data_IF_444664422732
#
_entry.id   IF_444664422732
#
_cell.length_a   1.000
_cell.length_b   1.000
_cell.length_c   1.000
_cell.angle_alpha   90.00
_cell.angle_beta   90.00
_cell.angle_gamma   90.00
#
_symmetry.space_group_name_H-M   'P 1'
#
loop_
_entity.id
_entity.type
_entity.pdbx_description
1 polymer ?
#
# COMPACT_ATOMS: atom_id res chain seq x y z
N UNK A 1 -22.13 38.30 36.61
CA UNK A 1 -20.85 38.89 37.34
C UNK A 1 -20.72 37.61 38.77
N UNK A 2 -19.83 36.81 38.32
CA UNK A 2 -19.02 36.67 39.78
C UNK A 2 -17.50 36.25 39.38
N UNK A 3 -16.30 36.11 40.11
CA UNK A 3 -15.01 35.86 39.51
C UNK A 3 -14.54 34.36 39.61
N UNK A 4 -13.65 34.07 38.91
CA UNK A 4 -13.50 32.42 39.22
C UNK A 4 -12.01 32.61 40.15
N UNK A 5 -11.88 31.73 41.30
CA UNK A 5 -10.52 32.19 42.23
C UNK A 5 -9.43 31.76 41.27
N UNK A 6 -8.42 32.26 41.83
CA UNK A 6 -6.89 31.79 41.70
C UNK A 6 -6.17 30.34 42.52
N UNK A 7 -6.00 29.54 41.78
CA UNK A 7 -5.01 28.33 42.15
C UNK A 7 -4.38 27.75 41.23
N UNK A 8 -3.20 27.90 40.88
CA UNK A 8 -2.07 27.17 40.66
C UNK A 8 -1.08 28.60 40.23
N UNK A 9 0.04 27.78 41.28
CA UNK A 9 1.07 28.45 41.40
C UNK A 9 2.13 27.70 42.31
N UNK A 10 3.35 27.55 41.84
CA UNK A 10 4.03 26.18 42.15
C UNK A 10 4.17 24.92 42.28
N UNK A 11 5.10 23.85 41.06
CA UNK A 11 5.99 22.95 41.17
C UNK A 11 7.00 23.30 40.02
N UNK A 12 8.19 23.39 39.85
CA UNK A 12 9.11 22.61 40.60
C UNK A 12 10.14 22.44 39.53
N UNK A 13 11.14 23.15 39.41
CA UNK A 13 12.14 23.11 38.57
C UNK A 13 13.24 21.98 39.31
N UNK A 14 13.14 20.77 38.45
CA UNK A 14 13.99 19.83 39.02
C UNK A 14 15.46 19.58 37.45
N UNK A 15 16.48 19.97 37.22
CA UNK A 15 17.60 19.77 36.73
C UNK A 15 18.32 18.48 37.17
N UNK A 16 18.43 17.93 36.41
CA UNK A 16 19.36 16.65 36.65
C UNK A 16 19.85 15.93 34.51
N UNK A 17 21.37 16.63 35.29
CA UNK A 17 22.34 16.20 33.82
C UNK A 17 22.66 14.61 34.31
N UNK A 18 22.85 14.07 33.25
CA UNK A 18 23.43 12.90 33.74
C UNK A 18 23.04 11.94 32.42
N UNK A 19 24.40 11.69 31.20
CA UNK A 19 24.35 11.15 30.25
C UNK A 19 24.99 9.01 30.73
N UNK A 20 24.34 8.37 30.15
CA UNK A 20 25.02 7.25 29.55
C UNK A 20 24.44 6.59 28.76
N UNK A 21 26.29 6.86 28.07
CA UNK A 21 26.57 5.68 26.42
C UNK A 21 26.22 4.47 27.34
N UNK A 22 25.34 3.84 26.91
CA UNK A 22 25.74 1.79 27.02
C UNK A 22 26.05 1.73 25.57
N UNK A 23 27.58 1.13 25.48
CA UNK A 23 28.17 0.33 24.38
C UNK A 23 27.79 -1.34 24.64
N UNK A 24 26.61 -1.70 23.77
CA UNK A 24 27.00 -3.04 23.91
C UNK A 24 27.73 -3.58 22.99
N UNK A 25 28.50 -4.69 23.87
CA UNK A 25 29.31 -5.12 23.49
C UNK A 25 28.86 -6.44 22.73
N UNK A 26 29.60 -6.69 21.46
CA UNK A 26 29.29 -8.31 20.57
C UNK A 26 29.76 -9.29 21.59
N UNK A 27 29.21 -10.32 21.61
CA UNK A 27 29.44 -11.53 21.97
C UNK A 27 29.68 -12.72 20.64
N UNK A 28 30.87 -12.69 20.14
CA UNK A 28 30.84 -14.00 19.31
C UNK A 28 30.82 -15.30 20.05
N UNK A 29 30.12 -16.23 19.97
CA UNK A 29 30.18 -17.49 20.01
C UNK A 29 29.66 -18.58 19.17
N UNK A 30 31.15 -19.11 18.71
CA UNK A 30 31.51 -20.07 17.73
C UNK A 30 30.98 -21.25 18.60
N UNK A 31 30.13 -21.97 18.29
CA UNK A 31 30.40 -23.92 18.18
C UNK A 31 29.93 -24.05 16.94
N UNK A 32 31.01 -25.01 16.79
CA UNK A 32 31.27 -26.33 15.85
C UNK A 32 30.25 -27.61 15.74
N UNK A 33 30.03 -28.21 14.14
CA UNK A 33 29.99 -29.33 14.07
C UNK A 33 29.60 -30.54 14.82
N UNK A 34 28.13 -30.95 14.94
CA UNK A 34 28.42 -32.57 15.18
C UNK A 34 27.59 -32.84 13.75
N UNK A 35 27.72 -34.45 12.80
CA UNK A 35 27.73 -34.84 11.70
C UNK A 35 26.48 -36.01 12.74
N UNK A 36 25.51 -36.01 12.09
CA UNK A 36 24.61 -37.32 12.51
C UNK A 36 24.10 -37.81 11.24
N UNK A 37 24.29 -38.69 10.43
CA UNK A 37 23.39 -39.40 9.17
C UNK A 37 22.67 -40.04 10.05
N UNK A 38 21.64 -40.26 9.23
CA UNK A 38 20.31 -40.83 9.67
C UNK A 38 19.18 -40.54 8.37
N UNK A 39 19.39 -40.94 7.61
CA UNK A 39 18.29 -40.82 5.97
C UNK A 39 16.43 -41.30 6.71
N UNK A 40 16.03 -39.99 6.51
CA UNK A 40 14.67 -39.97 5.72
C UNK A 40 13.94 -39.21 4.86
N UNK A 41 13.66 -40.09 3.95
CA UNK A 41 13.09 -39.37 2.73
C UNK A 41 12.03 -38.46 2.95
N UNK A 42 12.20 -37.48 3.50
CA UNK A 42 11.08 -36.44 3.59
C UNK A 42 10.61 -35.93 1.92
N UNK A 43 9.73 -36.51 1.35
CA UNK A 43 9.47 -35.76 0.29
C UNK A 43 8.91 -34.20 0.50
N UNK A 44 10.03 -33.69 -0.59
CA UNK A 44 10.27 -32.36 -0.91
C UNK A 44 8.55 -31.85 -1.16
N UNK A 45 7.93 -31.78 -0.58
CA UNK A 45 6.79 -30.68 -0.97
C UNK A 45 7.31 -29.56 -1.95
N UNK A 46 7.63 -29.62 -3.18
CA UNK A 46 8.10 -28.26 -4.35
C UNK A 46 6.74 -27.48 -4.37
N UNK A 47 7.07 -26.57 -3.18
CA UNK A 47 6.03 -25.18 -3.27
C UNK A 47 6.39 -24.65 -4.89
N UNK A 48 4.98 -24.73 -5.86
CA UNK A 48 5.29 -24.38 -6.72
C UNK A 48 5.95 -22.73 -7.48
N UNK A 49 6.99 -23.13 -7.92
CA UNK A 49 7.96 -22.28 -8.28
C UNK A 49 7.49 -20.76 -9.18
N UNK A 50 6.28 -20.71 -9.62
CA UNK A 50 5.96 -20.24 -10.34
C UNK A 50 5.41 -18.97 -9.99
N UNK A 51 5.86 -18.21 -8.31
CA UNK A 51 5.88 -17.15 -7.95
C UNK A 51 6.93 -16.59 -7.56
N UNK A 52 8.16 -17.62 -7.92
CA UNK A 52 9.45 -16.94 -7.70
C UNK A 52 10.27 -16.12 -8.89
N UNK A 53 9.72 -16.23 -10.10
CA UNK A 53 10.15 -15.65 -11.25
C UNK A 53 9.79 -14.45 -12.05
N UNK A 54 8.69 -13.33 -11.00
CA UNK A 54 8.37 -12.43 -10.87
C UNK A 54 8.84 -11.48 -9.98
N UNK A 55 9.79 -11.50 -9.02
CA UNK A 55 10.67 -10.76 -8.10
C UNK A 55 10.86 -9.74 -9.03
N UNK A 56 10.64 -8.47 -8.36
CA UNK A 56 10.45 -7.07 -9.22
C UNK A 56 12.01 -6.24 -8.77
N UNK A 57 12.47 -6.86 -9.43
CA UNK A 57 14.12 -6.16 -9.46
C UNK A 57 14.78 -5.28 -10.20
N UNK A 58 13.59 -4.91 -11.08
CA UNK A 58 13.97 -3.91 -12.48
C UNK A 58 13.84 -2.26 -12.03
N UNK A 59 12.55 -2.36 -11.54
CA UNK A 59 11.92 -0.77 -11.06
C UNK A 59 13.40 0.17 -10.36
N UNK A 60 13.99 -0.77 -9.07
CA UNK A 60 14.81 -0.25 -8.08
C UNK A 60 16.32 0.17 -9.34
N UNK A 61 16.80 -0.21 -10.21
CA UNK A 61 18.34 0.09 -10.77
C UNK A 61 17.64 1.64 -11.45
N UNK A 62 16.37 1.70 -11.58
CA UNK A 62 16.13 2.82 -12.52
C UNK A 62 16.40 3.92 -12.15
N UNK A 63 16.19 3.79 -10.72
CA UNK A 63 15.80 5.09 -10.31
C UNK A 63 17.47 5.85 -9.28
N UNK A 64 17.96 5.51 -8.91
CA UNK A 64 19.53 5.18 -8.68
C UNK A 64 20.85 4.57 -8.90
N UNK A 65 20.45 3.36 -9.15
CA UNK A 65 21.50 2.55 -9.72
C UNK A 65 21.28 1.75 -8.05
N UNK A 66 21.35 0.36 -8.08
CA UNK A 66 21.45 -0.51 -6.79
C UNK A 66 22.02 -0.40 -5.61
N UNK A 67 23.44 0.09 -6.25
CA UNK A 67 24.70 -0.18 -5.55
C UNK A 67 24.93 1.68 -4.84
N UNK A 68 24.12 2.49 -5.08
CA UNK A 68 23.75 3.92 -4.29
C UNK A 68 22.47 3.59 -3.38
N UNK A 69 21.57 3.14 -3.90
CA UNK A 69 20.65 2.95 -2.55
C UNK A 69 21.23 1.65 -1.77
N UNK A 70 21.75 1.12 -2.12
CA UNK A 70 22.19 -0.43 -0.85
C UNK A 70 23.05 0.82 -0.33
N UNK A 71 24.25 1.46 -0.36
CA UNK A 71 24.99 1.66 0.32
C UNK A 71 24.72 3.40 1.08
N UNK A 72 23.61 3.55 0.64
CA UNK A 72 22.61 4.34 1.61
C UNK A 72 22.33 4.05 2.54
N UNK A 73 21.22 2.84 2.21
CA UNK A 73 20.66 1.78 3.03
C UNK A 73 21.76 1.49 4.52
N UNK A 74 22.86 0.91 4.13
CA UNK A 74 23.71 0.68 5.29
C UNK A 74 24.11 1.81 5.79
N UNK A 75 24.20 2.98 5.05
CA UNK A 75 25.04 3.78 6.32
C UNK A 75 24.03 4.57 7.21
N UNK A 76 22.77 4.20 6.83
CA UNK A 76 21.58 4.71 7.90
C UNK A 76 21.59 3.70 8.46
N UNK A 77 21.75 2.56 8.47
CA UNK A 77 21.77 1.18 9.57
C UNK A 77 20.33 0.59 8.57
N UNK A 78 19.59 0.63 8.19
CA UNK A 78 18.21 0.52 7.74
C UNK A 78 18.26 -1.19 7.01
N UNK A 79 17.35 -1.99 7.45
CA UNK A 79 17.17 -3.15 7.34
C UNK A 79 17.10 -3.67 5.69
N UNK A 80 17.90 -4.06 5.32
CA UNK A 80 17.79 -4.68 3.71
C UNK A 80 16.37 -5.41 3.10
N UNK A 81 16.15 -6.49 4.46
CA UNK A 81 15.23 -7.25 3.92
C UNK A 81 13.53 -6.13 4.71
N UNK A 82 12.52 -6.61 3.81
CA UNK A 82 10.90 -5.71 3.77
C UNK A 82 10.88 -6.41 4.89
N UNK A 83 10.74 -8.00 5.33
CA UNK A 83 9.99 -8.33 6.47
C UNK A 83 10.68 -7.93 7.95
N UNK A 84 11.55 -7.30 7.70
CA UNK A 84 12.17 -6.78 8.92
C UNK A 84 12.51 -5.38 9.21
N UNK A 85 11.72 -4.57 8.27
CA UNK A 85 11.74 -3.41 7.83
C UNK A 85 10.41 -2.66 9.50
N UNK A 86 10.55 -1.41 9.04
CA UNK A 86 9.60 -0.43 9.29
C UNK A 86 9.03 -0.12 8.31
N UNK A 87 7.36 0.49 8.45
CA UNK A 87 6.99 1.22 7.46
C UNK A 87 5.93 2.32 7.91
N UNK A 88 6.39 3.67 7.43
CA UNK A 88 6.24 5.08 8.23
C UNK A 88 4.74 4.85 7.19
N UNK A 89 3.31 5.17 8.13
CA UNK A 89 2.60 5.51 6.75
C UNK A 89 2.07 6.87 7.39
N UNK A 90 2.58 7.60 5.59
CA UNK A 90 2.69 8.95 5.99
C UNK A 90 1.33 9.29 5.64
N UNK A 91 0.48 9.29 6.68
CA UNK A 91 -0.83 9.76 6.20
C UNK A 91 -1.46 11.26 6.01
N UNK A 92 -1.98 11.55 4.94
CA UNK A 92 -2.50 12.76 4.22
C UNK A 92 -1.43 13.76 4.58
N UNK A 93 0.16 13.39 4.16
CA UNK A 93 1.43 13.91 4.08
C UNK A 93 1.59 14.56 3.23
N UNK A 94 2.31 15.39 2.26
CA UNK A 94 2.36 15.99 0.66
C UNK A 94 3.39 15.01 0.55
N UNK A 95 3.83 14.91 -0.63
CA UNK A 95 5.31 14.59 -1.24
C UNK A 95 6.72 15.42 -1.02
N UNK A 96 6.14 17.05 -0.83
CA UNK A 96 6.92 17.65 -0.69
C UNK A 96 7.61 17.74 0.85
N UNK A 97 6.22 17.66 1.64
CA UNK A 97 6.49 17.06 3.60
C UNK A 97 7.31 16.06 3.90
N UNK A 98 6.37 15.08 2.94
CA UNK A 98 7.84 13.89 2.90
C UNK A 98 9.39 13.57 3.06
N UNK A 99 9.35 14.49 1.87
CA UNK A 99 10.97 14.83 1.18
C UNK A 99 11.64 15.52 2.00
N UNK A 100 10.93 17.30 2.79
CA UNK A 100 11.47 17.54 3.53
C UNK A 100 12.11 17.37 5.17
N UNK A 101 11.63 15.80 5.45
CA UNK A 101 11.42 15.27 6.37
C UNK A 101 12.20 13.74 6.13
N UNK A 102 13.04 13.79 5.21
CA UNK A 102 13.66 12.12 5.06
C UNK A 102 14.73 12.01 5.84
N UNK A 103 15.60 12.93 6.40
CA UNK A 103 16.71 12.64 7.47
C UNK A 103 16.14 12.46 8.29
N UNK A 104 15.01 12.45 8.99
CA UNK A 104 14.30 11.90 10.38
C UNK A 104 13.62 11.05 9.97
N UNK A 105 13.32 10.47 9.06
CA UNK A 105 12.49 9.35 8.87
C UNK A 105 13.58 8.60 8.96
N UNK A 106 14.68 8.42 7.80
CA UNK A 106 16.05 7.33 8.25
C UNK A 106 16.90 7.58 9.31
N UNK A 107 16.83 8.45 10.27
CA UNK A 107 17.23 8.39 11.70
C UNK A 107 16.14 7.50 12.59
N UNK A 108 15.16 7.45 12.22
CA UNK A 108 14.06 6.95 12.81
C UNK A 108 13.93 5.37 12.47
N UNK A 109 14.79 4.89 12.03
CA UNK A 109 14.93 3.73 11.22
C UNK A 109 13.81 3.05 10.24
N UNK A 110 12.92 4.16 9.74
CA UNK A 110 12.21 3.45 9.32
C UNK A 110 12.77 3.51 7.72
N UNK A 111 12.31 1.97 6.81
CA UNK A 111 12.84 1.48 5.73
C UNK A 111 12.05 2.01 4.47
N UNK A 112 10.98 2.41 4.73
CA UNK A 112 9.85 2.25 4.14
C UNK A 112 8.48 3.75 4.26
N UNK A 113 8.58 4.14 3.19
CA UNK A 113 7.21 5.17 3.60
C UNK A 113 6.20 4.57 2.61
N UNK A 114 4.72 4.99 3.52
CA UNK A 114 3.35 4.85 2.81
C UNK A 114 2.74 5.54 2.24
N UNK A 115 2.34 5.96 1.79
CA UNK A 115 1.88 7.23 0.93
C UNK A 115 0.48 7.00 1.08
N UNK A 116 -0.19 8.50 0.82
CA UNK A 116 -1.60 8.14 0.72
C UNK A 116 -2.07 8.00 -1.04
N UNK A 117 -3.13 7.81 -1.26
CA UNK A 117 -3.31 7.15 -2.92
C UNK A 117 -2.93 8.25 -3.90
N UNK A 118 -2.06 8.40 -4.91
CA UNK A 118 -1.59 9.02 -5.73
C UNK A 118 -2.57 9.30 -6.94
N UNK A 119 -3.04 8.54 -7.49
CA UNK A 119 -4.29 8.71 -8.46
C UNK A 119 -4.51 10.57 -8.48
N UNK A 120 -5.25 10.57 -9.52
CA UNK A 120 -6.31 11.67 -9.84
C UNK A 120 -7.50 11.19 -8.67
N UNK A 121 -8.03 12.36 -8.05
CA UNK A 121 -8.97 12.02 -7.20
C UNK A 121 -10.29 13.12 -7.20
N UNK A 122 -11.45 12.69 -7.04
CA UNK A 122 -12.48 13.89 -6.84
C UNK A 122 -12.43 15.12 -6.21
N UNK A 123 -12.32 16.35 -6.79
CA UNK A 123 -12.66 17.35 -6.09
C UNK A 123 -13.80 17.93 -6.13
N UNK A 124 -13.63 19.24 -5.18
CA UNK A 124 -12.66 19.61 -4.82
C UNK A 124 -12.35 19.21 -3.70
N UNK A 125 -11.04 19.29 -3.21
CA UNK A 125 -10.19 19.38 -1.89
C UNK A 125 -10.07 20.24 -1.58
N UNK A 126 -10.56 21.80 -1.43
CA UNK A 126 -10.64 23.08 -0.66
C UNK A 126 -10.78 23.18 0.27
N UNK A 127 -10.55 23.63 1.33
CA UNK A 127 -10.80 23.29 2.52
C UNK A 127 -10.76 21.50 3.43
N UNK A 128 -10.00 20.90 2.59
CA UNK A 128 -10.01 19.25 2.93
C UNK A 128 -9.29 19.17 4.37
N UNK A 129 -9.93 19.42 5.56
CA UNK A 129 -9.35 19.00 6.57
C UNK A 129 -9.22 17.21 6.90
N UNK A 130 -7.91 17.20 7.40
CA UNK A 130 -7.82 15.73 8.02
C UNK A 130 -9.02 14.84 8.82
N UNK A 131 -9.39 15.45 9.51
CA UNK A 131 -10.82 15.22 10.49
C UNK A 131 -11.83 14.78 9.76
N UNK A 132 -12.38 15.65 8.46
CA UNK A 132 -13.73 15.77 8.02
C UNK A 132 -13.58 15.59 6.50
N UNK A 133 -12.80 15.30 5.71
CA UNK A 133 -12.70 15.20 4.62
C UNK A 133 -11.79 14.08 3.73
N UNK A 134 -10.46 13.10 4.81
CA UNK A 134 -9.93 11.99 4.25
C UNK A 134 -10.37 11.57 3.15
N UNK A 135 -11.59 10.55 3.10
CA UNK A 135 -12.03 9.73 2.22
C UNK A 135 -12.17 10.62 0.62
N UNK A 136 -11.89 11.29 0.51
CA UNK A 136 -11.31 11.78 -0.95
C UNK A 136 -10.38 11.57 -1.73
N UNK A 137 -9.17 10.94 -0.80
CA UNK A 137 -8.44 10.32 -1.44
C UNK A 137 -8.73 9.07 -1.58
N UNK A 138 -9.47 8.42 -1.34
CA UNK A 138 -9.82 6.83 -1.55
C UNK A 138 -11.04 7.18 -3.09
N UNK A 139 -11.33 7.92 -3.50
CA UNK A 139 -12.48 8.83 -4.55
C UNK A 139 -11.31 8.39 -5.93
N UNK A 140 -11.05 7.68 -6.24
CA UNK A 140 -10.44 7.74 -7.30
C UNK A 140 -11.23 8.48 -8.78
N UNK A 141 -10.89 9.82 -9.07
CA UNK A 141 -11.49 10.16 -10.75
C UNK A 141 -11.17 9.47 -12.40
N UNK A 142 -9.87 9.05 -12.01
CA UNK A 142 -8.88 8.31 -12.97
C UNK A 142 -7.62 7.69 -12.48
N UNK A 143 -6.81 7.69 -13.54
CA UNK A 143 -5.75 7.00 -13.46
C UNK A 143 -4.12 7.98 -13.70
N UNK A 144 -4.54 9.28 -13.44
CA UNK A 144 -3.64 10.15 -13.78
C UNK A 144 -2.44 10.49 -12.82
N UNK A 145 -1.26 10.27 -12.15
CA UNK A 145 -0.52 10.61 -11.16
C UNK A 145 -0.25 12.06 -10.46
N UNK A 146 -0.57 11.73 -9.42
CA UNK A 146 -1.07 13.52 -8.50
C UNK A 146 -2.10 13.65 -8.33
N UNK A 147 -2.65 14.23 -7.35
CA UNK A 147 -3.56 15.04 -6.26
C UNK A 147 -3.15 16.02 -5.41
N UNK A 148 -4.49 16.74 -5.09
CA UNK A 148 -4.15 18.10 -4.42
C UNK A 148 -3.43 17.55 -2.75
N UNK A 149 -3.49 16.36 -2.46
CA UNK A 149 -3.33 15.81 -0.98
C UNK A 149 -1.24 16.07 -1.03
N UNK A 150 -1.35 14.31 -2.25
CA UNK A 150 0.24 14.10 -1.88
C UNK A 150 0.91 15.06 -3.05
N UNK A 151 0.37 16.08 -3.85
CA UNK A 151 1.42 17.07 -4.78
C UNK A 151 0.62 16.38 -6.56
N UNK A 152 1.72 17.29 -6.96
CA UNK A 152 2.13 16.90 -8.61
C UNK A 152 2.82 15.45 -8.66
N UNK A 153 2.53 14.74 -9.74
CA UNK A 153 3.25 13.71 -10.54
C UNK A 153 5.24 14.25 -10.27
N UNK A 154 5.12 15.24 -10.25
CA UNK A 154 6.76 15.55 -10.41
C UNK A 154 6.95 15.81 -9.26
N UNK A 155 6.26 16.41 -7.90
CA UNK A 155 7.14 16.30 -6.92
C UNK A 155 7.18 14.98 -6.15
N UNK A 156 6.09 13.87 -6.72
CA UNK A 156 6.35 12.38 -6.00
C UNK A 156 7.41 12.00 -6.85
N UNK A 157 8.01 12.11 -8.03
CA UNK A 157 9.24 11.64 -8.69
C UNK A 157 10.62 12.68 -8.20
N UNK A 158 10.20 13.87 -7.11
CA UNK A 158 11.55 14.32 -6.23
C UNK A 158 11.46 13.71 -5.06
N UNK A 159 10.51 13.45 -4.75
CA UNK A 159 10.17 12.46 -3.31
C UNK A 159 10.76 11.28 -3.19
N UNK A 160 10.54 10.24 -4.39
CA UNK A 160 10.81 9.09 -4.55
C UNK A 160 12.47 9.36 -4.61
N UNK A 161 12.88 9.84 -5.46
CA UNK A 161 14.54 10.26 -5.56
C UNK A 161 14.91 10.94 -4.38
N UNK A 162 14.22 11.58 -3.76
CA UNK A 162 15.06 11.76 -2.38
C UNK A 162 14.95 10.26 -1.32
N UNK A 163 14.27 9.63 -1.07
CA UNK A 163 13.56 8.69 -0.44
C UNK A 163 14.52 7.55 -1.07
N UNK A 164 14.54 7.56 -2.00
CA UNK A 164 16.04 6.20 -2.45
C UNK A 164 17.75 6.76 -2.08
N UNK A 165 18.28 8.21 -1.83
CA UNK A 165 19.03 8.40 -1.78
C UNK A 165 19.46 8.16 -0.04
N UNK A 166 18.46 8.18 0.65
CA UNK A 166 18.14 7.67 1.95
C UNK A 166 18.51 6.37 2.10
N UNK A 167 18.33 5.54 1.18
CA UNK A 167 17.93 3.66 1.29
C UNK A 167 16.59 3.67 1.79
N UNK A 168 15.68 4.55 1.20
CA UNK A 168 14.50 4.09 1.89
C UNK A 168 13.34 3.97 0.64
N UNK A 169 12.38 2.74 0.81
CA UNK A 169 11.78 2.42 -0.40
C UNK A 169 10.12 3.38 -0.08
N UNK A 170 9.47 3.79 -1.20
CA UNK A 170 8.12 4.45 -1.26
C UNK A 170 7.29 3.78 -2.03
N UNK A 171 6.20 3.47 -1.22
CA UNK A 171 4.96 2.49 -1.33
C UNK A 171 3.86 3.41 -1.85
N UNK A 172 3.02 3.25 -2.61
CA UNK A 172 2.04 4.13 -3.01
C UNK A 172 0.59 3.38 -2.01
N UNK A 173 -0.50 4.32 -1.75
CA UNK A 173 -1.68 3.40 -1.48
C UNK A 173 -2.38 3.47 -2.96
N UNK A 174 -2.80 2.43 -3.74
CA UNK A 174 -3.80 2.30 -4.49
C UNK A 174 -5.11 1.74 -4.49
N UNK A 175 -5.46 2.73 -4.87
CA UNK A 175 -7.27 2.63 -4.80
C UNK A 175 -7.39 1.87 -6.39
N UNK A 176 -7.81 0.44 -6.53
CA UNK A 176 -7.71 -0.63 -7.49
C UNK A 176 -9.13 -0.77 -8.00
N UNK A 177 -9.86 -1.12 -6.84
CA UNK A 177 -11.08 -1.98 -6.98
C UNK A 177 -12.26 -0.83 -7.42
N UNK A 178 -12.39 0.58 -7.22
CA UNK A 178 -13.18 1.89 -7.40
C UNK A 178 -12.89 3.09 -7.48
N UNK A 179 -14.08 3.52 -8.28
CA UNK A 179 -13.54 4.87 -8.40
C UNK A 179 -14.96 5.42 -7.48
N UNK A 180 -14.77 7.24 -7.58
CA UNK A 180 -15.71 7.91 -7.22
C UNK A 180 -16.79 7.59 -6.89
N UNK A 181 -17.91 8.05 -6.27
CA UNK A 181 -19.51 7.85 -6.66
C UNK A 181 -20.25 8.86 -7.71
N UNK A 182 -19.21 9.68 -7.78
CA UNK A 182 -19.82 10.87 -8.34
C UNK A 182 -19.22 10.26 -9.93
N UNK A 183 -20.28 10.03 -10.65
CA UNK A 183 -20.22 9.55 -11.93
C UNK A 183 -19.60 10.78 -13.34
N UNK A 184 -20.13 11.95 -12.89
CA UNK A 184 -19.54 12.97 -13.60
C UNK A 184 -18.10 13.78 -13.29
N UNK A 185 -17.47 13.11 -12.15
CA UNK A 185 -16.21 13.21 -11.61
C UNK A 185 -15.05 12.65 -12.57
N UNK A 186 -15.47 11.13 -12.76
CA UNK A 186 -14.84 10.15 -13.46
C UNK A 186 -14.45 10.86 -14.47
N UNK A 187 -12.78 10.93 -15.42
CA UNK A 187 -12.27 11.37 -16.38
C UNK A 187 -11.94 10.56 -16.92
N UNK A 188 -12.11 11.61 -18.60
CA UNK A 188 -11.56 10.69 -19.51
C UNK A 188 -12.24 9.58 -20.33
N UNK A 189 -11.20 8.72 -20.64
CA UNK A 189 -11.56 7.41 -21.17
C UNK A 189 -12.25 6.46 -20.39
N UNK A 190 -12.11 6.60 -19.42
CA UNK A 190 -12.49 6.06 -17.70
C UNK A 190 -14.36 6.66 -17.75
N UNK A 191 -14.50 7.08 -18.44
CA UNK A 191 -16.40 7.33 -18.40
C UNK A 191 -16.61 6.49 -19.21
N UNK A 192 -16.72 5.17 -19.00
CA UNK A 192 -17.56 4.10 -19.98
C UNK A 192 -18.01 3.19 -19.07
N UNK A 193 -19.22 3.42 -19.24
CA UNK A 193 -20.13 2.15 -18.43
C UNK A 193 -19.49 0.62 -18.43
N UNK A 194 -19.36 0.12 -19.58
CA UNK A 194 -18.76 -0.80 -19.83
C UNK A 194 -17.88 -1.78 -18.52
N UNK A 195 -16.57 -0.20 -18.16
CA UNK A 195 -15.24 -0.18 -17.11
C UNK A 195 -15.53 -0.52 -15.73
N UNK A 196 -17.48 -0.68 -15.30
CA UNK A 196 -17.75 -0.98 -14.25
C UNK A 196 -18.90 -1.63 -14.24
N UNK A 197 -18.89 -2.41 -13.16
CA UNK A 197 -20.11 -3.32 -12.48
C UNK A 197 -21.47 -2.53 -12.66
N UNK A 198 -22.70 -2.90 -12.96
CA UNK A 198 -23.91 -2.18 -12.91
C UNK A 198 -23.97 -2.58 -11.52
N UNK A 199 -25.15 -1.73 -11.12
CA UNK A 199 -25.84 -1.97 -9.42
C UNK A 199 -26.61 -2.90 -9.56
N UNK A 200 -27.28 -3.23 -10.45
CA UNK A 200 -27.93 -4.82 -10.49
C UNK A 200 -27.40 -5.75 -10.83
N UNK A 201 -26.23 -5.74 -11.31
CA UNK A 201 -24.79 -7.05 -11.26
C UNK A 201 -24.94 -7.96 -10.43
N UNK A 202 -24.36 -6.87 -9.02
CA UNK A 202 -24.05 -8.51 -7.76
C UNK A 202 -25.39 -8.90 -7.09
N UNK A 203 -26.50 -8.24 -7.97
CA UNK A 203 -27.77 -8.59 -6.98
C UNK A 203 -27.86 -7.52 -5.66
N UNK A 204 -27.32 -7.08 -5.72
CA UNK A 204 -27.02 -6.10 -3.88
C UNK A 204 -28.19 -5.23 -3.71
N UNK A 205 -28.89 -4.77 -2.36
CA UNK A 205 -29.79 -4.13 -1.84
C UNK A 205 -29.25 -2.78 -2.65
N UNK A 206 -30.61 -1.66 -1.78
CA UNK A 206 -30.37 -0.24 -1.79
C UNK A 206 -29.51 0.36 -2.96
N UNK A 207 -30.30 -0.53 -4.28
CA UNK A 207 -29.61 0.07 -6.26
C UNK A 207 -28.16 -0.36 -6.55
N UNK A 208 -27.68 -1.39 -5.52
CA UNK A 208 -26.57 -1.89 -5.80
C UNK A 208 -25.62 -1.55 -4.99
N UNK A 209 -25.58 -0.95 -3.58
CA UNK A 209 -24.82 -0.32 -2.69
C UNK A 209 -24.92 -1.01 -1.06
N UNK A 210 -25.62 -1.88 -1.33
CA UNK A 210 -25.87 -2.94 -0.02
C UNK A 210 -25.30 -4.21 -0.29
N UNK A 211 -23.69 -4.50 0.51
CA UNK A 211 -23.30 -5.28 0.00
C UNK A 211 -23.39 -6.53 1.45
N UNK A 212 -24.24 -7.59 0.92
CA UNK A 212 -24.20 -9.33 2.14
C UNK A 212 -22.79 -9.17 2.33
N UNK A 213 -22.04 -8.76 3.12
CA UNK A 213 -20.73 -10.04 3.65
C UNK A 213 -20.63 -11.53 3.33
N UNK A 214 -21.84 -12.04 3.74
CA UNK A 214 -21.93 -13.41 3.28
C UNK A 214 -22.25 -13.70 2.24
N UNK A 215 -22.10 -13.25 1.23
CA UNK A 215 -22.20 -13.36 -0.16
C UNK A 215 -20.99 -12.52 -0.89
N UNK A 216 -20.18 -13.77 -1.69
CA UNK A 216 -18.93 -13.37 -1.97
C UNK A 216 -18.95 -12.94 -3.20
N UNK A 217 -19.92 -13.02 -3.99
CA UNK A 217 -19.99 -12.57 -5.49
C UNK A 217 -20.85 -11.02 -5.02
N UNK A 218 -21.70 -10.74 -4.21
CA UNK A 218 -22.03 -9.54 -3.71
C UNK A 218 -21.07 -8.56 -3.42
N UNK A 219 -19.61 -9.26 -2.57
CA UNK A 219 -18.56 -8.54 -2.47
C UNK A 219 -17.52 -7.71 -3.39
N UNK A 220 -17.52 -8.79 -4.36
CA UNK A 220 -16.79 -8.42 -5.79
C UNK A 220 -17.87 -7.40 -6.55
N UNK A 221 -18.87 -7.72 -6.51
CA UNK A 221 -19.87 -6.67 -7.53
C UNK A 221 -20.56 -5.78 -7.32
N UNK A 222 -20.67 -5.44 -6.06
CA UNK A 222 -21.55 -4.39 -5.42
C UNK A 222 -20.41 -3.07 -5.45
N UNK A 223 -21.21 -1.67 -5.24
CA UNK A 223 -20.61 -0.80 -5.49
C UNK A 223 -20.25 -0.60 -3.51
N UNK A 224 -18.75 -0.73 -3.41
CA UNK A 224 -18.67 -0.34 -1.76
C UNK A 224 -18.82 1.42 -1.46
N UNK A 225 -20.34 0.98 -0.48
CA UNK A 225 -20.72 2.67 -0.31
C UNK A 225 -20.23 3.69 -1.27
N UNK A 226 -21.58 2.90 -2.25
CA UNK A 226 -21.66 3.66 -3.66
C UNK A 226 -20.84 4.19 -4.34
N UNK A 227 -19.55 4.08 -3.99
CA UNK A 227 -18.67 3.92 -5.45
C UNK A 227 -18.34 2.98 -6.69
N UNK A 228 -18.10 3.89 -8.06
CA UNK A 228 -18.10 3.22 -9.18
C UNK A 228 -17.32 1.89 -9.07
N UNK A 229 -17.90 0.66 -8.77
CA UNK A 229 -17.08 -0.79 -8.65
C UNK A 229 -16.45 -0.92 -10.23
N UNK A 230 -15.31 -0.96 -10.36
CA UNK A 230 -14.63 -1.39 -11.61
C UNK A 230 -14.58 -3.16 -11.71
N UNK A 231 -15.07 -3.19 -12.88
CA UNK A 231 -15.35 -4.71 -13.68
C UNK A 231 -13.94 -5.05 -14.00
N UNK A 232 -14.10 -5.54 -13.14
CA UNK A 232 -12.17 -6.71 -12.74
C UNK A 232 -12.16 -7.73 -13.63
N UNK A 233 -13.14 -8.25 -14.33
CA UNK A 233 -13.15 -9.36 -15.36
C UNK A 233 -12.94 -8.65 -16.55
N UNK A 234 -12.56 -7.24 -17.31
CA UNK A 234 -12.81 -6.26 -18.11
C UNK A 234 -11.13 -6.64 -17.95
N UNK A 235 -10.67 -7.12 -19.47
CA UNK A 235 -9.31 -7.13 -19.50
C UNK A 235 -8.87 -5.46 -19.89
N UNK A 236 -9.65 -4.90 -20.73
CA UNK A 236 -9.46 -3.66 -20.73
C UNK A 236 -8.69 -2.98 -19.81
N UNK A 237 -10.43 -2.96 -18.52
CA UNK A 237 -10.48 -2.34 -17.44
C UNK A 237 -8.65 -2.72 -16.78
N UNK A 238 -8.16 -4.21 -16.84
CA UNK A 238 -7.02 -4.43 -15.77
C UNK A 238 -6.32 -3.90 -16.91
N UNK A 239 -5.42 -3.68 -18.12
CA UNK A 239 -4.76 -3.13 -19.02
C UNK A 239 -4.23 -1.62 -18.48
N UNK A 240 -5.59 -1.23 -18.48
CA UNK A 240 -5.33 0.37 -18.00
C UNK A 240 -4.81 0.34 -16.90
N UNK A 241 -5.29 -0.25 -15.77
CA UNK A 241 -4.55 -0.07 -13.98
C UNK A 241 -3.50 -0.72 -13.78
N UNK A 242 -3.28 -1.73 -14.82
CA UNK A 242 -0.86 -1.91 -15.14
C UNK A 242 -0.71 -1.09 -15.59
N UNK A 243 -1.30 0.22 -16.76
CA UNK A 243 -0.42 0.55 -17.28
C UNK A 243 -0.06 2.36 -15.77
N UNK A 244 -0.81 2.58 -15.17
CA UNK A 244 -1.14 3.26 -13.89
C UNK A 244 -0.14 2.66 -13.15
N UNK A 245 0.07 1.50 -12.72
CA UNK A 245 1.07 1.21 -11.53
C UNK A 245 2.60 1.05 -12.54
N UNK A 246 2.39 0.61 -13.94
CA UNK A 246 3.88 0.55 -14.09
C UNK A 246 4.20 2.38 -14.41
N UNK A 247 3.77 3.19 -14.67
CA UNK A 247 4.02 4.68 -14.35
C UNK A 247 4.40 5.31 -13.28
N UNK A 248 3.78 4.60 -12.37
CA UNK A 248 3.81 4.91 -10.78
C UNK A 248 5.51 4.50 -10.49
N UNK A 249 5.48 3.04 -10.62
CA UNK A 249 6.97 2.45 -10.39
C UNK A 249 8.13 3.06 -11.23
N UNK A 250 7.74 3.61 -13.09
CA UNK A 250 8.71 4.27 -13.57
C UNK A 250 9.05 6.00 -12.79
N UNK A 251 8.02 6.20 -12.30
CA UNK A 251 8.07 7.36 -11.30
C UNK A 251 8.99 7.15 -9.51
N UNK A 252 9.00 6.19 -9.70
CA UNK A 252 10.34 5.81 -8.15
C UNK A 252 9.55 5.18 -7.05
N UNK A 253 8.25 4.35 -7.37
CA UNK A 253 7.26 4.10 -6.46
C UNK A 253 7.89 2.35 -6.34
N UNK A 254 8.10 1.80 -5.27
CA UNK A 254 9.12 1.06 -4.87
C UNK A 254 8.08 -0.35 -4.78
N UNK A 255 6.37 -0.24 -4.43
CA UNK A 255 5.78 -1.25 -3.78
C UNK A 255 4.54 -0.60 -4.09
N UNK A 256 3.14 -1.37 -3.93
CA UNK A 256 1.84 -0.77 -3.59
C UNK A 256 1.01 -1.21 -2.49
N UNK A 257 0.42 -0.90 -1.69
CA UNK A 257 -0.68 -1.31 -0.69
C UNK A 257 -1.97 -1.42 -1.46
N UNK A 258 -2.95 -2.44 -1.91
CA UNK A 258 -3.98 -1.95 -2.39
C UNK A 258 -5.22 -1.75 -1.85
N UNK A 259 -5.51 -0.95 -1.95
CA UNK A 259 -7.27 -0.56 -1.05
C UNK A 259 -8.03 -1.50 -1.67
N UNK A 260 -9.01 -2.06 -0.43
CA UNK A 260 -10.24 -3.01 -0.66
C UNK A 260 -9.94 -4.09 -1.47
N UNK A 261 -8.71 -4.58 -1.32
CA UNK A 261 -8.34 -6.11 -2.02
C UNK A 261 -9.35 -6.92 -1.69
N UNK A 262 -10.12 -6.97 -0.92
CA UNK A 262 -11.02 -8.20 -1.10
C UNK A 262 -11.76 -8.06 -1.73
N UNK A 263 -12.01 -6.92 -2.18
CA UNK A 263 -13.22 -7.03 -3.12
C UNK A 263 -13.38 -6.86 -4.45
N UNK A 264 -11.79 -7.40 -5.06
CA UNK A 264 -11.56 -7.28 -6.03
C UNK A 264 -11.31 -9.40 -6.26
N UNK A 265 -12.63 -10.09 -7.07
CA UNK A 265 -11.76 -11.58 -7.14
C UNK A 265 -10.70 -11.90 -7.41
N UNK A 266 -10.54 -13.17 -7.03
CA UNK A 266 -9.61 -14.01 -7.31
C UNK A 266 -9.40 -14.70 -8.38
N UNK A 267 -8.33 -14.73 -9.41
CA UNK A 267 -8.64 -15.29 -10.87
C UNK A 267 -9.58 -16.51 -11.07
N UNK A 268 -9.64 -17.38 -10.16
CA UNK A 268 -10.55 -18.45 -11.19
C UNK A 268 -11.60 -18.73 -9.56
N UNK A 269 -12.07 -17.32 -8.73
CA UNK A 269 -12.66 -17.53 -7.71
C UNK A 269 -14.24 -18.25 -8.04
N UNK A 270 -14.68 -17.55 -9.49
CA UNK A 270 -16.36 -18.35 -9.65
C UNK A 270 -15.83 -18.97 -11.02
N UNK A 271 -16.69 -19.67 -11.65
CA UNK A 271 -17.09 -20.31 -12.46
C UNK A 271 -16.45 -19.75 -14.17
N UNK A 272 -15.43 -18.47 -13.89
CA UNK A 272 -14.91 -17.85 -15.39
C UNK A 272 -13.58 -17.14 -14.39
N UNK A 273 -12.89 -17.11 -15.40
CA UNK A 273 -11.78 -16.50 -15.08
C UNK A 273 -11.87 -14.70 -14.92
N UNK A 274 -10.83 -14.29 -14.35
CA UNK A 274 -10.95 -12.83 -14.30
C UNK A 274 -9.42 -12.40 -14.42
N UNK A 275 -8.93 -11.88 -14.97
CA UNK A 275 -7.81 -11.58 -15.76
C UNK A 275 -6.83 -10.56 -14.95
N UNK A 276 -8.10 -10.05 -14.10
CA UNK A 276 -7.45 -8.89 -13.03
C UNK A 276 -5.88 -8.39 -12.64
N UNK A 277 -5.98 -9.61 -11.36
CA UNK A 277 -5.03 -9.95 -10.55
C UNK A 277 -3.46 -10.38 -11.39
N UNK A 278 -3.43 -10.91 -12.09
CA UNK A 278 -2.91 -11.76 -13.32
C UNK A 278 -2.38 -10.96 -13.96
N UNK A 279 -2.40 -9.58 -14.60
CA UNK A 279 -2.55 -8.33 -15.20
C UNK A 279 -2.00 -7.49 -14.51
N UNK A 280 -2.07 -6.93 -13.52
CA UNK A 280 -1.79 -5.98 -12.80
C UNK A 280 -0.53 -6.25 -12.17
N UNK A 281 -0.54 -7.27 -11.57
CA UNK A 281 0.79 -7.95 -10.23
C UNK A 281 2.01 -7.76 -11.15
N UNK A 282 2.07 -8.57 -12.18
CA UNK A 282 3.78 -8.08 -13.09
C UNK A 282 3.92 -6.63 -13.88
N UNK A 283 3.56 -5.47 -12.37
CA UNK A 283 3.95 -4.20 -12.96
C UNK A 283 5.39 -3.38 -12.69
N UNK A 284 6.13 -4.95 -12.02
CA UNK A 284 7.43 -3.73 -12.01
C UNK A 284 7.85 -3.78 -10.08
N UNK A 285 6.95 -3.56 -9.59
CA UNK A 285 7.12 -2.92 -8.06
C UNK A 285 7.35 -3.93 -7.16
N UNK A 286 8.62 -3.90 -6.66
CA UNK A 286 9.38 -4.61 -5.31
C UNK A 286 8.24 -5.67 -4.48
N UNK A 287 7.45 -4.47 -3.89
CA UNK A 287 6.73 -4.90 -2.63
C UNK A 287 5.32 -4.44 -2.58
N UNK A 288 4.30 -5.39 -2.87
CA UNK A 288 3.13 -5.39 -3.15
C UNK A 288 2.29 -6.39 -2.10
N UNK A 289 1.28 -5.42 -1.60
CA UNK A 289 0.46 -6.37 -0.10
C UNK A 289 -1.16 -5.37 -0.45
N UNK A 290 -1.97 -6.56 -0.11
CA UNK A 290 -3.74 -6.04 0.15
C UNK A 290 -3.72 -5.94 1.33
N UNK A 291 -5.27 -4.87 1.38
CA UNK A 291 -6.15 -4.93 2.61
C UNK A 291 -7.26 -5.73 2.40
N UNK A 292 -7.19 -6.84 3.26
CA UNK A 292 -7.92 -8.34 2.85
C UNK A 292 -8.87 -8.59 4.45
N UNK A 293 -9.60 -7.60 5.04
CA UNK A 293 -10.59 -7.86 6.17
C UNK A 293 -11.33 -8.82 6.11
N UNK A 294 -10.78 -9.88 7.12
CA UNK A 294 -11.39 -10.80 7.14
C UNK A 294 -12.25 -11.43 8.08
N UNK A 295 -13.20 -12.16 8.00
CA UNK A 295 -14.10 -12.42 8.49
C UNK A 295 -15.61 -12.38 7.74
N UNK A 296 -15.56 -12.22 6.57
CA UNK A 296 -16.43 -12.68 5.39
C UNK A 296 -16.67 -14.18 5.32
N UNK A 297 -17.84 -14.56 4.78
CA UNK A 297 -17.91 -16.22 4.27
C UNK A 297 -18.01 -15.76 2.88
N UNK A 298 -17.43 -16.74 3.05
CA UNK A 298 -17.06 -17.29 0.87
C UNK A 298 -15.67 -16.37 0.66
N UNK A 299 -14.69 -15.65 1.42
CA UNK A 299 -13.80 -15.35 1.48
C UNK A 299 -12.89 -16.34 1.47
N UNK A 300 -11.84 -16.58 0.81
CA UNK A 300 -10.84 -17.62 0.51
C UNK A 300 -9.32 -16.51 0.79
N UNK A 301 -9.42 -16.38 1.93
CA UNK A 301 -8.52 -15.19 2.47
C UNK A 301 -6.86 -15.72 2.25
N UNK A 302 -6.73 -17.64 2.79
CA UNK A 302 -5.58 -17.97 2.02
C UNK A 302 -4.95 -17.52 1.27
N UNK A 303 -5.77 -17.70 0.15
CA UNK A 303 -5.35 -17.55 -1.44
C UNK A 303 -4.55 -16.28 -1.79
N UNK A 304 -5.18 -15.17 -1.08
CA UNK A 304 -4.71 -13.58 -1.44
C UNK A 304 -2.77 -14.13 -1.03
N UNK A 305 -2.36 -14.35 0.22
CA UNK A 305 -1.13 -14.71 0.04
C UNK A 305 -0.35 -15.40 -0.86
N UNK A 306 -1.22 -15.90 -1.87
CA UNK A 306 -0.51 -16.64 -3.07
C UNK A 306 -0.65 -15.84 -4.22
N UNK A 307 -0.92 -14.90 -4.26
CA UNK A 307 -0.68 -13.36 -5.27
C UNK A 307 -0.35 -12.05 -5.04
N UNK A 308 0.03 -11.66 -3.70
CA UNK A 308 -0.06 -10.49 -3.34
C UNK A 308 0.39 -10.93 -1.45
N UNK A 309 1.19 -9.76 -1.14
CA UNK A 309 1.56 -9.99 0.79
C UNK A 309 -0.15 -9.39 1.25
N UNK A 310 -0.05 -9.99 2.27
CA UNK A 310 -1.52 -9.10 3.06
C UNK A 310 -1.18 -8.64 4.38
N UNK A 311 -1.79 -7.57 4.78
CA UNK A 311 -1.62 -7.35 6.18
C UNK A 311 -3.07 -7.42 6.82
N UNK A 312 -2.84 -8.08 7.74
CA UNK A 312 -3.66 -8.84 8.53
C UNK A 312 -3.81 -7.75 9.75
N UNK A 313 -4.66 -6.78 9.40
CA UNK A 313 -4.99 -5.64 10.21
C UNK A 313 -5.24 -6.06 12.06
N UNK A 314 -5.82 -7.74 12.13
CA UNK A 314 -6.20 -8.04 13.11
C UNK A 314 -5.11 -8.52 14.33
N UNK A 315 -4.15 -8.99 13.63
CA UNK A 315 -3.16 -10.37 14.71
C UNK A 315 -2.88 -8.98 15.93
N UNK A 316 -3.16 -8.70 16.82
CA UNK A 316 -2.92 -7.98 17.85
C UNK A 316 -3.23 -8.40 19.12
#
# INVERSE_FOLDING_TARGET
MTPLSETEKNLGKSKHSGGRRFMAKAVASISALATLAGGMALGAVTAPAAFAANGPTTSYDRTLGNAQFEAARESNGLSKEMDYGAILHAWMWSANTIKAHMDEIADAGYTSIQTVPISTIKGPVEGMQFTENWYYVYQPSGTGIGNKVIGTEQEIKEMTAEAHKHGIRVIADAVINHFTADWNAIQGDWKNSSFFHTRQEGGCGDNGTAINYSNRWQVTHCHLLSLWDLNTENQEVANRMKDYLTRAVADGIDGFRYDAAKHIELPNEFDRYSPYYDTILPNGAQYQYGEVLQGDQGLNAPAYPALLQVLDEWRR
#
